data_IF_083880114698
#
_entry.id   IF_083880114698
#
_cell.length_a   1.000
_cell.length_b   1.000
_cell.length_c   1.000
_cell.angle_alpha   90.00
_cell.angle_beta   90.00
_cell.angle_gamma   90.00
#
_symmetry.space_group_name_H-M   'P 1'
#
loop_
_entity.id
_entity.type
_entity.pdbx_description
1 polymer ?
#
# COMPACT_ATOMS: atom_id res chain seq x y z
N UNK A 1 13.59 36.93 14.27
CA UNK A 1 14.64 38.03 14.83
C UNK A 1 16.01 37.57 14.46
N UNK A 2 16.39 37.57 12.89
CA UNK A 2 17.87 37.33 12.54
C UNK A 2 18.56 38.37 12.83
N UNK A 3 19.42 38.34 13.94
CA UNK A 3 20.38 39.62 14.08
C UNK A 3 21.69 39.02 13.57
N UNK A 4 22.32 39.68 13.16
CA UNK A 4 23.88 38.99 12.72
C UNK A 4 25.00 39.80 13.87
N UNK A 5 24.71 38.34 14.27
CA UNK A 5 25.61 37.76 15.45
C UNK A 5 27.32 38.66 15.14
N UNK A 6 27.74 38.24 13.96
CA UNK A 6 28.81 38.49 13.67
C UNK A 6 29.33 38.30 12.11
N UNK A 7 30.10 39.38 11.45
CA UNK A 7 30.79 39.55 9.92
C UNK A 7 32.13 39.63 10.15
N UNK A 8 32.73 39.11 9.41
CA UNK A 8 34.29 38.60 9.20
C UNK A 8 34.47 37.21 8.14
N UNK A 9 36.11 36.95 7.65
CA UNK A 9 36.10 36.33 6.85
C UNK A 9 36.19 34.82 7.46
N UNK A 10 36.23 33.57 6.51
CA UNK A 10 35.52 32.27 7.10
C UNK A 10 36.55 31.75 8.04
N UNK A 11 37.87 32.14 7.92
CA UNK A 11 38.83 31.72 9.08
C UNK A 11 38.97 32.39 10.18
N UNK A 12 38.24 33.88 10.32
CA UNK A 12 38.34 34.16 11.36
C UNK A 12 37.19 34.14 12.31
N UNK A 13 35.75 33.34 11.66
CA UNK A 13 34.62 33.22 12.21
C UNK A 13 34.65 31.76 12.65
N UNK A 14 35.79 30.75 12.17
CA UNK A 14 35.69 29.80 12.99
C UNK A 14 36.98 29.84 13.61
N UNK A 15 37.56 30.37 14.04
CA UNK A 15 38.53 30.52 15.34
C UNK A 15 37.51 31.57 16.60
N UNK A 16 36.99 32.26 16.18
CA UNK A 16 36.55 33.40 16.80
C UNK A 16 34.63 32.87 17.25
N UNK A 17 34.16 32.31 16.65
CA UNK A 17 32.47 32.13 17.20
C UNK A 17 32.37 31.19 17.06
N UNK A 18 31.91 30.95 18.31
CA UNK A 18 31.35 29.23 18.99
C UNK A 18 30.42 28.51 18.14
N UNK A 19 29.24 29.74 17.97
CA UNK A 19 27.98 29.12 17.33
C UNK A 19 28.45 28.76 15.67
N UNK A 20 29.39 29.40 15.03
CA UNK A 20 29.66 29.42 13.74
C UNK A 20 30.24 28.09 13.58
N UNK A 21 31.36 27.84 14.61
CA UNK A 21 31.97 26.47 14.53
C UNK A 21 31.01 24.90 14.89
N UNK A 22 30.10 25.63 15.63
CA UNK A 22 28.95 24.60 16.08
C UNK A 22 28.28 23.97 14.66
N UNK A 23 27.45 25.52 13.99
CA UNK A 23 26.68 25.46 12.87
C UNK A 23 27.42 24.20 11.97
N UNK A 24 29.10 24.63 11.77
CA UNK A 24 30.21 24.48 10.50
C UNK A 24 30.00 22.80 10.77
N UNK A 25 30.14 22.52 11.83
CA UNK A 25 30.68 21.11 12.56
C UNK A 25 29.20 20.18 12.47
N UNK A 26 28.13 20.37 12.92
CA UNK A 26 26.81 20.50 12.19
C UNK A 26 26.48 20.08 11.01
N UNK A 27 26.52 21.10 10.08
CA UNK A 27 26.85 20.67 8.42
C UNK A 27 27.65 19.66 8.51
N UNK A 28 28.91 19.43 8.58
CA UNK A 28 29.85 18.47 8.66
C UNK A 28 29.54 17.00 8.82
N UNK A 29 28.53 17.07 9.47
CA UNK A 29 28.32 15.26 10.71
C UNK A 29 26.95 15.11 9.62
N UNK A 30 26.02 15.96 9.21
CA UNK A 30 24.96 15.92 8.35
C UNK A 30 25.53 15.63 6.92
N UNK A 31 26.81 15.69 6.34
CA UNK A 31 27.10 15.98 5.07
C UNK A 31 27.83 14.89 4.76
N UNK A 32 28.76 14.28 6.04
CA UNK A 32 29.70 12.79 6.60
C UNK A 32 30.96 13.18 5.10
N UNK A 33 31.16 14.48 5.36
CA UNK A 33 32.62 14.85 4.85
C UNK A 33 33.53 14.67 5.96
N UNK A 34 34.50 13.46 5.83
CA UNK A 34 35.68 13.70 6.24
C UNK A 34 36.62 14.11 5.53
N UNK A 35 37.18 15.36 6.39
CA UNK A 35 38.43 15.89 5.69
C UNK A 35 39.66 15.16 5.72
N UNK A 36 40.29 14.95 4.22
CA UNK A 36 41.60 14.26 4.33
C UNK A 36 42.81 14.84 4.72
N UNK A 37 42.80 16.43 5.48
CA UNK A 37 44.23 16.61 5.94
C UNK A 37 43.71 16.90 7.47
N UNK A 38 44.86 16.08 8.32
CA UNK A 38 44.87 15.96 9.64
C UNK A 38 45.63 14.93 9.82
N UNK A 39 47.04 15.55 9.77
CA UNK A 39 48.60 15.04 10.66
C UNK A 39 47.92 14.44 11.89
N UNK A 40 48.90 13.13 12.06
CA UNK A 40 48.53 12.55 13.43
C UNK A 40 49.46 12.69 14.80
N UNK A 41 48.38 13.39 15.60
CA UNK A 41 49.32 13.65 17.30
C UNK A 41 49.26 12.10 18.13
N UNK A 42 50.37 11.79 18.20
CA UNK A 42 50.95 10.78 19.47
C UNK A 42 50.26 9.77 19.98
N UNK A 43 50.94 9.02 19.48
CA UNK A 43 50.84 7.59 20.23
C UNK A 43 51.01 7.74 21.57
N UNK A 44 50.54 6.95 22.81
CA UNK A 44 51.23 6.56 23.28
C UNK A 44 50.53 5.27 23.93
N UNK A 45 51.39 4.21 23.75
CA UNK A 45 51.21 2.81 24.42
C UNK A 45 51.20 3.23 26.09
N UNK A 46 50.67 2.22 26.98
CA UNK A 46 51.53 0.88 27.34
C UNK A 46 49.92 0.87 28.68
N UNK A 47 49.33 -0.42 28.91
CA UNK A 47 49.47 -1.80 28.72
C UNK A 47 48.29 -2.17 28.88
N UNK A 48 47.89 -3.42 28.72
CA UNK A 48 46.89 -4.32 28.92
C UNK A 48 46.45 -5.18 30.08
N UNK A 49 45.66 -5.45 30.53
CA UNK A 49 45.09 -6.04 31.62
C UNK A 49 44.05 -7.10 31.48
N UNK A 50 43.76 -8.17 30.70
CA UNK A 50 42.69 -8.91 30.41
C UNK A 50 42.11 -9.45 32.34
N UNK A 51 41.03 -8.95 31.95
CA UNK A 51 39.93 -9.37 33.04
C UNK A 51 38.44 -9.53 32.73
N UNK A 52 37.94 -10.68 32.60
CA UNK A 52 36.34 -11.19 32.30
C UNK A 52 35.50 -10.53 33.01
N UNK A 53 34.38 -10.05 32.22
CA UNK A 53 33.30 -10.36 32.94
C UNK A 53 32.38 -8.71 32.93
N UNK A 54 30.96 -9.42 32.25
CA UNK A 54 30.17 -7.96 32.63
C UNK A 54 29.79 -7.00 31.59
N UNK A 55 28.59 -7.64 30.69
CA UNK A 55 27.39 -7.03 30.14
C UNK A 55 27.08 -5.64 30.84
N UNK A 56 27.29 -4.43 30.28
CA UNK A 56 26.42 -3.24 30.73
C UNK A 56 26.75 -2.61 28.70
N UNK A 57 25.91 -2.58 28.03
CA UNK A 57 25.43 -1.62 26.68
C UNK A 57 24.58 -0.81 27.36
N UNK A 58 25.90 1.01 27.57
CA UNK A 58 25.14 2.10 27.30
C UNK A 58 25.11 2.39 26.46
N UNK A 59 23.70 2.25 26.16
CA UNK A 59 23.05 3.10 25.40
C UNK A 59 24.02 4.20 24.94
N UNK A 60 24.50 4.64 23.83
CA UNK A 60 24.88 6.08 23.76
C UNK A 60 23.52 6.66 23.00
N UNK A 61 22.72 7.44 23.55
CA UNK A 61 21.28 7.76 23.55
C UNK A 61 21.96 9.35 22.58
N UNK A 62 20.91 8.76 21.30
CA UNK A 62 21.30 9.66 20.20
C UNK A 62 19.96 11.03 20.71
N UNK A 63 21.26 12.05 20.75
CA UNK A 63 20.17 12.96 21.06
C UNK A 63 19.11 13.73 19.67
N UNK A 64 18.06 13.17 19.71
CA UNK A 64 16.94 13.71 19.01
C UNK A 64 16.85 15.15 18.62
N UNK A 65 17.27 15.74 17.75
CA UNK A 65 17.65 16.57 17.50
C UNK A 65 16.13 17.81 17.59
N UNK A 66 15.89 18.74 18.01
CA UNK A 66 14.83 19.54 18.63
C UNK A 66 13.76 19.54 17.25
N UNK A 67 12.31 19.24 16.90
CA UNK A 67 11.44 19.76 15.89
C UNK A 67 11.94 21.08 15.19
N UNK A 68 12.76 22.18 15.83
CA UNK A 68 12.65 23.31 15.68
C UNK A 68 13.71 23.56 14.56
N UNK A 69 15.08 23.04 14.43
CA UNK A 69 15.85 23.29 13.61
C UNK A 69 16.09 22.63 12.06
N UNK A 70 15.31 21.60 12.09
CA UNK A 70 15.22 20.94 10.92
C UNK A 70 13.92 21.31 9.80
N UNK A 71 14.39 22.12 8.69
CA UNK A 71 13.58 22.70 7.66
C UNK A 71 13.08 21.86 7.06
N UNK A 72 13.35 20.84 6.46
CA UNK A 72 12.68 19.62 6.15
C UNK A 72 11.81 18.83 6.47
N UNK A 73 10.78 18.67 6.88
CA UNK A 73 9.85 17.45 7.88
C UNK A 73 10.52 16.63 7.09
N UNK A 74 11.06 15.17 8.22
CA UNK A 74 10.93 14.16 7.71
C UNK A 74 9.32 13.84 7.97
N UNK A 75 8.91 12.63 6.49
CA UNK A 75 7.58 11.99 6.68
C UNK A 75 6.79 11.82 7.59
N UNK A 76 6.06 12.59 7.91
CA UNK A 76 5.02 11.46 8.98
C UNK A 76 4.54 10.38 8.79
N UNK A 77 5.28 8.68 9.48
CA UNK A 77 4.62 7.87 8.81
C UNK A 77 3.70 7.63 9.76
N UNK A 78 2.35 7.65 9.35
CA UNK A 78 1.18 6.65 10.33
C UNK A 78 2.07 5.22 10.68
N UNK A 79 2.56 5.23 11.77
CA UNK A 79 3.24 4.11 12.33
C UNK A 79 1.86 2.96 12.92
N UNK A 80 1.32 2.39 12.52
CA UNK A 80 0.08 1.45 12.81
C UNK A 80 -0.71 0.65 11.71
N UNK A 81 -1.32 0.11 11.94
CA UNK A 81 -2.58 -0.66 11.07
C UNK A 81 -3.84 0.65 11.28
N UNK A 82 -3.51 1.29 10.11
CA UNK A 82 -4.95 1.94 10.13
C UNK A 82 -6.26 1.42 9.79
N UNK A 83 -6.40 0.16 9.57
CA UNK A 83 -7.54 -0.82 9.60
C UNK A 83 -8.43 -0.26 8.44
N UNK A 84 -9.62 -0.16 8.63
CA UNK A 84 -10.39 -0.03 7.63
C UNK A 84 -10.62 1.65 7.54
N UNK A 85 -9.73 2.75 7.90
CA UNK A 85 -10.24 3.82 8.05
C UNK A 85 -10.02 4.71 6.24
N UNK A 86 -8.72 3.96 5.80
CA UNK A 86 -8.28 4.46 4.22
C UNK A 86 -9.46 3.88 3.31
N UNK A 87 -10.06 2.59 3.72
CA UNK A 87 -11.21 2.23 2.65
C UNK A 87 -12.38 3.23 2.58
N UNK A 88 -12.65 3.23 3.64
CA UNK A 88 -14.13 4.40 4.38
C UNK A 88 -13.74 5.96 3.69
N UNK A 89 -12.37 6.75 3.71
CA UNK A 89 -12.48 7.74 3.26
C UNK A 89 -12.36 7.29 1.54
N UNK A 90 -11.72 6.47 0.83
CA UNK A 90 -11.93 6.26 -0.46
C UNK A 90 -13.81 6.16 -0.93
N UNK A 91 -13.93 5.47 -0.13
CA UNK A 91 -15.70 5.63 -0.28
C UNK A 91 -16.60 6.26 -0.08
N UNK A 92 -16.60 7.46 0.71
CA UNK A 92 -16.82 8.18 1.49
C UNK A 92 -16.74 9.71 0.42
N UNK A 93 -16.03 9.74 -0.55
CA UNK A 93 -15.89 10.70 -1.55
C UNK A 93 -17.01 9.84 -2.53
N UNK A 94 -17.86 11.56 -2.57
CA UNK A 94 -18.70 11.78 -3.80
C UNK A 94 -19.67 10.34 -4.22
N UNK A 95 -21.32 10.16 -3.30
CA UNK A 95 -21.48 9.46 -3.55
C UNK A 95 -20.96 7.99 -3.93
N UNK A 96 -19.66 7.93 -3.54
CA UNK A 96 -19.01 6.35 -3.60
C UNK A 96 -19.33 5.35 -3.01
N UNK A 97 -20.25 5.52 -1.97
CA UNK A 97 -20.53 4.14 -0.96
C UNK A 97 -21.58 3.86 -2.07
N UNK A 98 -22.20 4.34 -2.51
CA UNK A 98 -23.82 3.85 -3.21
C UNK A 98 -23.31 3.71 -4.39
N UNK A 99 -22.26 4.08 -5.69
CA UNK A 99 -21.82 3.01 -6.34
C UNK A 99 -21.78 2.31 -6.11
N UNK A 100 -20.41 2.11 -5.18
CA UNK A 100 -19.43 0.64 -5.02
C UNK A 100 -20.90 -0.23 -4.48
N UNK A 101 -21.99 0.21 -3.58
CA UNK A 101 -23.03 -1.02 -2.57
C UNK A 101 -23.79 -1.72 -3.94
N UNK A 102 -24.18 -0.30 -5.33
CA UNK A 102 -24.65 -0.85 -6.90
C UNK A 102 -23.66 -1.90 -7.17
N UNK A 103 -22.83 -2.26 -7.31
CA UNK A 103 -21.73 -2.58 -8.00
C UNK A 103 -21.48 -4.40 -7.03
N UNK A 104 -21.17 -4.33 -5.40
CA UNK A 104 -21.45 -5.46 -4.89
C UNK A 104 -22.41 -5.98 -5.12
N UNK A 105 -23.90 -5.51 -5.10
CA UNK A 105 -25.55 -6.19 -5.45
C UNK A 105 -25.24 -6.93 -6.99
N UNK A 106 -25.08 -5.84 -7.51
CA UNK A 106 -24.95 -6.96 -9.38
C UNK A 106 -23.38 -7.57 -9.15
N UNK A 107 -22.88 -7.83 -8.79
CA UNK A 107 -21.85 -9.16 -8.14
C UNK A 107 -22.57 -10.31 -7.74
N UNK A 108 -23.24 -9.80 -6.21
CA UNK A 108 -24.11 -10.95 -5.41
C UNK A 108 -25.09 -11.27 -6.66
N UNK A 109 -25.84 -10.49 -7.75
CA UNK A 109 -26.46 -11.24 -8.34
C UNK A 109 -25.94 -12.14 -9.65
N UNK A 110 -25.11 -11.74 -10.09
CA UNK A 110 -23.70 -12.09 -10.93
C UNK A 110 -23.83 -14.10 -10.41
N UNK A 111 -23.16 -13.67 -8.88
CA UNK A 111 -22.99 -15.51 -8.35
C UNK A 111 -24.19 -16.10 -8.30
N UNK A 112 -25.74 -15.56 -7.91
CA UNK A 112 -26.78 -16.13 -7.80
C UNK A 112 -27.05 -16.75 -8.92
N UNK A 113 -26.97 -16.11 -10.28
CA UNK A 113 -27.63 -16.23 -11.29
C UNK A 113 -26.08 -17.16 -12.14
N UNK A 114 -25.24 -17.98 -11.69
CA UNK A 114 -24.43 -18.57 -12.07
C UNK A 114 -24.39 -19.75 -10.95
N UNK A 115 -24.24 -19.88 -9.81
CA UNK A 115 -25.00 -20.88 -9.10
C UNK A 115 -26.20 -21.62 -9.62
N UNK A 116 -27.26 -21.01 -9.92
CA UNK A 116 -28.20 -21.29 -10.69
C UNK A 116 -28.47 -21.91 -11.43
N UNK A 117 -27.56 -21.68 -12.64
CA UNK A 117 -27.13 -22.16 -13.62
C UNK A 117 -26.12 -23.09 -13.54
N UNK A 118 -25.40 -23.71 -12.99
CA UNK A 118 -24.80 -24.28 -12.86
C UNK A 118 -25.51 -25.71 -11.65
N UNK A 119 -26.80 -25.23 -10.88
CA UNK A 119 -27.65 -26.15 -10.10
C UNK A 119 -29.14 -26.75 -11.14
N UNK A 120 -28.91 -25.95 -12.04
CA UNK A 120 -30.05 -26.08 -13.11
C UNK A 120 -29.43 -27.22 -14.18
N UNK A 121 -28.11 -26.94 -14.71
CA UNK A 121 -27.27 -28.53 -15.13
C UNK A 121 -27.35 -29.36 -14.33
N UNK A 122 -26.65 -29.27 -13.22
CA UNK A 122 -26.66 -30.49 -11.99
C UNK A 122 -27.63 -31.36 -12.16
N UNK A 123 -29.20 -30.52 -11.88
CA UNK A 123 -30.39 -31.19 -11.69
C UNK A 123 -31.29 -31.44 -12.73
N UNK A 124 -30.97 -31.43 -13.79
CA UNK A 124 -31.15 -31.98 -15.40
C UNK A 124 -30.40 -32.74 -16.24
N UNK A 125 -29.60 -32.95 -15.78
CA UNK A 125 -28.53 -33.52 -17.07
C UNK A 125 -29.12 -34.58 -17.19
N UNK A 126 -29.69 -35.56 -16.36
CA UNK A 126 -30.17 -36.80 -16.12
C UNK A 126 -31.72 -37.05 -16.08
N UNK A 127 -32.42 -35.73 -16.33
CA UNK A 127 -33.68 -35.94 -16.21
C UNK A 127 -34.75 -36.62 -17.89
N UNK A 128 -35.35 -37.27 -17.77
CA UNK A 128 -35.51 -38.06 -19.14
C UNK A 128 -36.88 -37.05 -19.51
N UNK A 129 -37.53 -36.60 -19.42
CA UNK A 129 -38.84 -35.29 -19.24
C UNK A 129 -38.37 -34.15 -19.78
N UNK A 130 -36.43 -34.27 -19.71
CA UNK A 130 -36.36 -32.41 -20.50
C UNK A 130 -35.67 -32.67 -21.59
N UNK A 131 -36.07 -32.01 -22.45
CA UNK A 131 -35.16 -32.40 -24.07
C UNK A 131 -34.27 -31.51 -24.09
N UNK A 132 -32.95 -31.64 -24.79
CA UNK A 132 -31.85 -31.28 -24.52
C UNK A 132 -31.47 -29.95 -24.69
N UNK A 133 -32.86 -29.11 -26.13
CA UNK A 133 -32.65 -28.48 -26.54
C UNK A 133 -33.47 -27.22 -25.73
N UNK A 134 -34.42 -27.73 -24.58
CA UNK A 134 -34.52 -27.00 -23.25
C UNK A 134 -33.63 -26.93 -22.47
N UNK A 135 -33.02 -27.59 -22.16
CA UNK A 135 -31.59 -27.94 -20.96
C UNK A 135 -30.68 -26.90 -21.34
N UNK A 136 -30.39 -26.79 -23.09
CA UNK A 136 -29.42 -26.10 -23.48
C UNK A 136 -29.67 -24.63 -23.55
N UNK A 137 -31.00 -24.20 -23.64
CA UNK A 137 -31.84 -22.97 -23.74
C UNK A 137 -32.06 -22.08 -23.11
N UNK A 138 -32.43 -22.53 -21.37
CA UNK A 138 -32.34 -22.37 -20.32
C UNK A 138 -30.86 -22.06 -19.82
N UNK A 139 -29.86 -23.13 -19.82
CA UNK A 139 -28.74 -22.44 -19.30
C UNK A 139 -28.39 -21.57 -20.76
N UNK A 140 -28.22 -21.00 -21.66
CA UNK A 140 -27.76 -19.92 -22.27
C UNK A 140 -28.78 -18.73 -21.80
N UNK A 141 -30.17 -18.90 -21.55
CA UNK A 141 -30.63 -17.75 -21.13
C UNK A 141 -30.27 -17.31 -19.84
N UNK A 142 -29.82 -18.22 -18.94
CA UNK A 142 -29.64 -16.80 -17.63
C UNK A 142 -28.39 -17.00 -17.61
N UNK A 143 -27.07 -17.88 -18.62
CA UNK A 143 -26.14 -17.16 -19.18
C UNK A 143 -25.51 -15.72 -19.52
N UNK A 144 -26.74 -15.52 -20.13
CA UNK A 144 -26.85 -14.20 -21.29
C UNK A 144 -27.26 -12.98 -20.08
N UNK A 145 -28.20 -13.17 -19.46
CA UNK A 145 -28.05 -12.28 -18.40
C UNK A 145 -27.64 -12.24 -17.03
N UNK A 146 -27.02 -13.07 -16.48
CA UNK A 146 -25.81 -12.64 -15.63
C UNK A 146 -24.26 -11.99 -16.19
N UNK A 147 -24.58 -12.28 -17.75
CA UNK A 147 -23.59 -11.34 -18.41
C UNK A 147 -23.77 -9.99 -18.20
N UNK A 148 -25.17 -9.08 -18.86
CA UNK A 148 -25.32 -7.94 -18.11
C UNK A 148 -25.40 -7.30 -16.99
N UNK A 149 -24.95 -8.40 -15.92
CA UNK A 149 -25.37 -8.08 -14.80
C UNK A 149 -23.35 -7.96 -14.39
N UNK A 150 -22.52 -8.99 -15.27
CA UNK A 150 -21.62 -8.19 -15.23
C UNK A 150 -21.01 -7.17 -15.76
N UNK A 151 -21.22 -6.51 -16.90
CA UNK A 151 -21.45 -5.81 -17.33
C UNK A 151 -22.02 -4.42 -16.44
N UNK A 152 -22.92 -4.50 -16.06
CA UNK A 152 -23.43 -3.48 -15.42
C UNK A 152 -22.35 -2.85 -13.93
N UNK A 153 -21.94 -4.28 -13.59
CA UNK A 153 -20.56 -4.58 -12.63
C UNK A 153 -19.63 -3.58 -12.94
N UNK A 154 -19.26 -3.68 -14.17
CA UNK A 154 -17.90 -2.91 -14.22
C UNK A 154 -18.14 -1.74 -14.88
N UNK A 155 -19.37 -1.51 -15.53
CA UNK A 155 -19.45 0.18 -15.81
C UNK A 155 -19.80 0.79 -14.34
N UNK A 156 -20.48 0.38 -13.24
CA UNK A 156 -20.82 0.61 -11.86
C UNK A 156 -19.15 1.13 -11.41
N UNK A 157 -17.71 0.03 -11.33
CA UNK A 157 -16.58 0.03 -11.13
C UNK A 157 -16.03 1.48 -11.50
N UNK A 158 -16.05 1.62 -13.01
CA UNK A 158 -15.44 2.75 -13.55
C UNK A 158 -16.06 4.42 -13.10
N UNK A 159 -17.44 4.05 -13.03
CA UNK A 159 -18.08 5.48 -12.54
C UNK A 159 -17.40 5.53 -11.31
N UNK A 160 -17.76 4.64 -10.54
CA UNK A 160 -17.14 4.91 -8.82
C UNK A 160 -15.65 5.40 -9.42
N UNK A 161 -14.80 4.71 -10.25
CA UNK A 161 -13.82 5.49 -10.16
C UNK A 161 -13.11 6.67 -10.03
N UNK A 162 -14.12 7.05 -11.29
CA UNK A 162 -13.69 8.64 -12.05
C UNK A 162 -14.48 10.00 -10.77
N UNK A 163 -15.81 8.98 -10.23
CA UNK A 163 -16.20 10.28 -9.55
C UNK A 163 -15.33 10.33 -8.21
N UNK A 164 -14.80 9.13 -7.45
CA UNK A 164 -14.02 9.51 -6.36
C UNK A 164 -12.41 9.88 -7.07
N UNK A 165 -11.79 9.54 -7.64
CA UNK A 165 -10.61 10.29 -8.29
C UNK A 165 -11.03 12.22 -8.92
N UNK A 166 -12.32 12.20 -9.06
CA UNK A 166 -11.99 13.45 -9.49
C UNK A 166 -12.55 14.59 -8.50
N UNK A 167 -12.93 13.79 -7.46
CA UNK A 167 -13.34 14.12 -6.23
C UNK A 167 -12.14 14.76 -4.99
N UNK A 168 -11.34 13.57 -5.10
CA UNK A 168 -9.92 13.69 -4.72
C UNK A 168 -8.99 14.50 -5.33
N UNK A 169 -8.88 14.41 -6.04
CA UNK A 169 -7.98 15.67 -6.99
C UNK A 169 -8.52 16.76 -6.79
N UNK A 170 -9.63 17.43 -7.14
CA UNK A 170 -9.90 18.37 -6.62
C UNK A 170 -9.93 19.29 -5.35
N UNK A 171 -9.92 18.09 -4.22
CA UNK A 171 -9.47 18.70 -2.43
C UNK A 171 -8.14 18.76 -2.54
N UNK A 172 -7.40 17.41 -2.96
CA UNK A 172 -6.29 17.74 -2.75
C UNK A 172 -5.59 19.03 -3.73
N UNK A 173 -5.62 19.20 -4.55
CA UNK A 173 -5.43 20.77 -5.08
C UNK A 173 -6.07 21.62 -4.46
N UNK A 174 -6.91 22.15 -3.97
CA UNK A 174 -7.36 22.85 -3.71
C UNK A 174 -6.70 22.97 -2.25
N UNK A 175 -6.56 22.38 -1.44
CA UNK A 175 -5.68 22.23 -0.39
C UNK A 175 -4.65 22.69 -0.63
N UNK A 176 -3.24 21.70 -1.13
CA UNK A 176 -2.27 22.50 -1.58
C UNK A 176 -2.22 23.89 -2.57
N UNK A 177 -2.75 24.50 -3.45
CA UNK A 177 -3.14 25.99 -3.34
C UNK A 177 -3.27 26.65 -2.57
N UNK A 178 -4.01 26.92 -1.52
CA UNK A 178 -4.22 27.41 -0.48
C UNK A 178 -3.24 26.98 1.02
N UNK A 179 -2.37 26.44 0.89
CA UNK A 179 -1.25 26.12 1.52
C UNK A 179 -0.23 27.32 2.05
N UNK A 180 0.05 27.58 3.32
CA UNK A 180 0.65 28.36 3.07
C UNK A 180 2.82 28.45 2.23
N UNK A 181 2.81 29.57 2.36
CA UNK A 181 4.31 29.26 1.88
C UNK A 181 5.81 28.45 2.76
N UNK A 182 4.91 28.47 4.23
CA UNK A 182 5.67 27.21 5.04
C UNK A 182 5.79 26.36 4.70
N UNK A 183 4.62 25.87 3.95
CA UNK A 183 4.52 24.12 3.74
C UNK A 183 5.43 23.94 2.09
N UNK A 184 5.72 24.77 2.06
CA UNK A 184 6.56 24.93 0.17
C UNK A 184 8.23 24.73 0.89
N UNK A 185 8.23 25.40 1.69
CA UNK A 185 9.96 25.39 1.90
C UNK A 185 10.22 24.70 3.12
N UNK A 186 9.18 23.72 3.71
CA UNK A 186 9.77 22.56 4.10
C UNK A 186 9.38 21.59 3.56
N UNK A 187 8.82 21.22 2.42
CA UNK A 187 8.27 20.21 1.61
C UNK A 187 9.29 20.05 0.90
N UNK A 188 9.42 19.07 0.07
CA UNK A 188 10.66 18.90 -1.13
C UNK A 188 9.60 18.67 -2.38
N UNK A 189 10.18 19.56 -3.33
CA UNK A 189 9.07 19.75 -4.74
C UNK A 189 8.65 17.97 -5.65
N UNK A 190 9.65 17.10 -5.14
CA UNK A 190 9.75 16.06 -5.48
C UNK A 190 9.11 15.05 -4.48
N UNK A 191 8.44 15.50 -3.55
CA UNK A 191 7.21 14.42 -2.41
C UNK A 191 6.22 15.20 -3.04
N UNK A 192 5.82 16.65 -3.77
CA UNK A 192 4.51 16.70 -3.81
C UNK A 192 4.28 16.29 -5.01
N UNK A 193 4.95 16.57 -6.20
CA UNK A 193 4.83 15.66 -7.47
C UNK A 193 4.50 14.32 -7.39
N UNK A 194 5.35 13.64 -6.71
CA UNK A 194 4.87 11.88 -6.66
C UNK A 194 3.58 11.67 -6.07
N UNK A 195 3.34 12.67 -4.80
CA UNK A 195 1.42 12.53 -4.11
C UNK A 195 0.66 13.07 -5.56
N UNK A 196 0.97 13.85 -6.33
CA UNK A 196 -0.14 14.41 -7.27
C UNK A 196 0.20 13.18 -8.40
N UNK A 197 1.39 12.75 -8.60
CA UNK A 197 1.34 11.87 -10.16
C UNK A 197 1.16 10.26 -9.70
N UNK A 198 1.89 9.60 -8.78
CA UNK A 198 2.40 8.46 -8.89
C UNK A 198 1.06 7.74 -7.93
N UNK A 199 0.94 8.50 -7.18
CA UNK A 199 0.26 8.36 -5.90
C UNK A 199 -1.36 8.34 -6.44
N UNK A 200 -1.67 9.46 -7.04
CA UNK A 200 -3.19 9.46 -7.72
C UNK A 200 -3.54 9.08 -8.97
N UNK A 201 -2.50 8.67 -9.53
CA UNK A 201 -2.45 7.85 -10.53
C UNK A 201 -2.54 5.88 -10.44
N UNK A 202 -2.18 5.60 -9.13
CA UNK A 202 -2.81 4.21 -8.73
C UNK A 202 -4.36 4.74 -7.81
N UNK A 203 -5.01 5.26 -7.41
CA UNK A 203 -5.73 6.05 -7.06
C UNK A 203 -6.96 5.72 -8.15
N UNK A 204 -6.38 6.43 -9.30
CA UNK A 204 -7.19 6.61 -10.74
C UNK A 204 -7.56 5.64 -11.05
N UNK A 205 -6.40 4.77 -11.81
CA UNK A 205 -6.62 3.83 -12.00
C UNK A 205 -6.49 2.03 -11.44
N UNK A 206 -5.43 2.02 -10.39
CA UNK A 206 -5.61 0.75 -10.08
C UNK A 206 -6.72 0.61 -9.15
N UNK A 207 -6.90 1.43 -7.85
CA UNK A 207 -8.02 1.30 -7.02
C UNK A 207 -9.14 0.50 -6.87
N UNK A 208 -10.13 1.07 -7.79
CA UNK A 208 -11.26 0.59 -8.63
C UNK A 208 -11.02 -0.19 -8.99
N UNK A 209 -10.58 -1.25 -9.69
CA UNK A 209 -10.15 -2.46 -10.12
C UNK A 209 -9.72 -3.74 -9.15
N UNK A 210 -8.71 -2.97 -7.86
CA UNK A 210 -8.33 -4.03 -6.90
C UNK A 210 -9.68 -3.94 -5.88
N UNK A 211 -9.91 -2.82 -5.67
CA UNK A 211 -11.24 -3.24 -4.81
C UNK A 211 -12.27 -3.77 -5.19
N UNK A 212 -12.84 -3.84 -6.55
CA UNK A 212 -13.93 -4.68 -6.62
C UNK A 212 -13.31 -6.24 -7.17
N UNK A 213 -11.99 -6.73 -7.54
CA UNK A 213 -12.05 -7.67 -7.84
C UNK A 213 -11.28 -8.47 -6.52
N UNK A 214 -10.58 -7.52 -5.11
CA UNK A 214 -10.15 -8.23 -3.99
C UNK A 214 -12.38 -8.83 -3.57
N UNK A 215 -13.24 -7.53 -3.58
CA UNK A 215 -14.09 -8.18 -3.09
C UNK A 215 -14.95 -9.40 -3.72
N UNK A 216 -15.22 -9.10 -4.98
CA UNK A 216 -15.11 -10.15 -6.22
C UNK A 216 -14.93 -11.42 -5.69
N UNK A 217 -13.47 -11.85 -5.31
CA UNK A 217 -12.80 -12.87 -5.44
C UNK A 217 -13.39 -13.60 -3.42
N UNK A 218 -13.16 -12.63 -2.47
CA UNK A 218 -13.72 -13.41 -1.47
C UNK A 218 -15.35 -13.67 -1.42
N UNK A 219 -16.14 -13.03 -1.97
CA UNK A 219 -17.62 -13.45 -2.14
C UNK A 219 -17.48 -14.49 -3.30
N UNK A 220 -16.49 -15.24 -4.25
CA UNK A 220 -16.34 -16.03 -5.26
C UNK A 220 -16.33 -17.28 -3.79
N UNK A 221 -15.40 -16.92 -3.02
CA UNK A 221 -14.36 -17.96 -2.36
C UNK A 221 -15.65 -18.97 -1.19
N UNK A 222 -16.65 -17.49 -0.87
CA UNK A 222 -17.21 -17.70 -0.21
C UNK A 222 -18.81 -18.72 -0.48
N UNK A 223 -18.80 -17.89 -1.80
CA UNK A 223 -19.85 -18.79 -2.84
C UNK A 223 -19.70 -20.30 -2.85
N UNK A 224 -18.08 -20.61 -3.25
CA UNK A 224 -17.77 -21.78 -3.30
C UNK A 224 -18.07 -22.64 -1.91
N UNK A 225 -17.72 -22.13 -1.01
CA UNK A 225 -17.66 -23.00 0.11
C UNK A 225 -19.52 -22.85 0.72
N UNK A 226 -20.14 -22.17 0.66
CA UNK A 226 -21.78 -21.94 0.50
C UNK A 226 -22.65 -22.99 -0.34
N UNK A 227 -21.67 -23.32 -1.82
CA UNK A 227 -22.47 -24.61 -2.32
C UNK A 227 -21.66 -25.78 -1.99
N UNK A 228 -20.82 -26.23 -1.94
CA UNK A 228 -20.33 -27.16 -1.17
C UNK A 228 -21.13 -27.50 0.32
N UNK A 229 -21.20 -26.30 0.94
CA UNK A 229 -22.07 -26.99 2.44
C UNK A 229 -23.31 -26.98 2.25
N UNK A 230 -23.71 -26.78 0.79
CA UNK A 230 -25.65 -27.21 0.66
C UNK A 230 -25.66 -28.50 -0.03
N UNK A 231 -24.82 -28.72 -1.25
CA UNK A 231 -24.59 -29.64 -1.52
C UNK A 231 -24.57 -31.30 -0.66
N UNK A 232 -23.37 -30.66 0.35
CA UNK A 232 -22.57 -31.88 1.27
C UNK A 232 -22.60 -31.62 2.55
N UNK A 233 -23.59 -31.83 3.17
CA UNK A 233 -23.73 -30.58 3.92
C UNK A 233 -22.44 -31.97 5.62
N UNK A 234 -22.47 -32.79 5.23
CA UNK A 234 -21.57 -33.79 6.29
C UNK A 234 -19.63 -33.26 5.86
N UNK A 235 -19.94 -32.46 4.94
CA UNK A 235 -18.11 -31.83 4.73
C UNK A 235 -17.95 -30.47 5.82
N UNK A 236 -19.30 -30.23 6.12
CA UNK A 236 -19.16 -29.17 6.84
C UNK A 236 -18.37 -28.86 8.47
N UNK A 237 -18.14 -30.29 8.56
CA UNK A 237 -17.53 -30.38 10.14
C UNK A 237 -16.29 -30.77 9.67
N UNK A 238 -15.22 -31.43 8.38
CA UNK A 238 -14.10 -30.78 8.05
C UNK A 238 -13.83 -29.21 7.75
N UNK A 239 -15.08 -28.52 6.73
CA UNK A 239 -14.82 -27.56 6.22
C UNK A 239 -14.48 -26.11 7.27
N UNK A 240 -15.34 -26.52 8.44
CA UNK A 240 -15.68 -25.65 9.50
C UNK A 240 -13.96 -25.40 10.21
N UNK A 241 -13.40 -26.72 10.41
CA UNK A 241 -11.68 -26.19 11.44
C UNK A 241 -11.21 -25.84 10.30
N UNK A 242 -11.24 -26.26 8.94
CA UNK A 242 -10.22 -25.82 7.67
C UNK A 242 -10.44 -24.12 7.37
N UNK A 243 -11.61 -23.67 7.65
CA UNK A 243 -11.85 -22.41 7.93
C UNK A 243 -11.08 -21.44 8.93
N UNK A 244 -11.71 -21.33 9.87
CA UNK A 244 -10.93 -21.34 11.58
C UNK A 244 -8.81 -21.28 10.84
N UNK A 245 -8.43 -21.99 10.60
CA UNK A 245 -7.23 -22.96 10.57
C UNK A 245 -6.83 -21.69 9.14
N UNK A 246 -7.19 -21.42 8.34
CA UNK A 246 -7.18 -20.52 7.25
C UNK A 246 -7.31 -18.93 7.38
N UNK A 247 -8.07 -18.72 8.53
CA UNK A 247 -8.05 -17.49 8.91
C UNK A 247 -6.89 -16.85 9.92
N UNK A 248 -6.69 -17.85 10.82
CA UNK A 248 -5.24 -17.95 11.47
C UNK A 248 -4.14 -17.74 10.84
N UNK A 249 -4.11 -18.09 9.97
CA UNK A 249 -3.08 -18.70 8.98
C UNK A 249 -2.62 -17.45 8.15
N UNK A 250 -3.76 -16.81 7.55
CA UNK A 250 -3.80 -15.56 6.78
C UNK A 250 -3.46 -14.63 7.75
N UNK A 251 -3.89 -14.25 9.36
CA UNK A 251 -3.75 -13.04 10.16
C UNK A 251 -1.97 -13.19 10.38
N UNK A 252 -1.66 -14.57 10.59
CA UNK A 252 -0.21 -14.80 10.90
C UNK A 252 0.54 -14.29 9.57
N UNK A 253 0.44 -14.63 8.48
CA UNK A 253 0.77 -14.45 7.15
C UNK A 253 0.71 -12.95 6.84
N UNK A 254 -0.36 -12.17 7.13
CA UNK A 254 -0.30 -11.11 7.00
C UNK A 254 0.80 -9.66 7.72
N UNK A 255 0.44 -10.39 9.03
CA UNK A 255 1.65 -9.76 10.18
C UNK A 255 2.99 -9.46 9.79
N UNK A 256 3.26 -10.83 8.63
CA UNK A 256 4.98 -10.81 8.75
C UNK A 256 4.82 -10.46 7.34
N UNK A 257 4.09 -10.59 6.36
CA UNK A 257 4.28 -10.32 4.84
C UNK A 257 4.17 -8.74 4.89
N UNK A 258 3.85 -7.62 5.82
CA UNK A 258 3.58 -6.35 5.83
C UNK A 258 5.35 -5.87 6.18
N UNK A 259 5.74 -6.69 7.15
CA UNK A 259 6.95 -6.19 7.42
C UNK A 259 8.20 -6.79 6.17
N UNK A 260 7.89 -7.53 6.06
CA UNK A 260 9.01 -8.38 4.62
C UNK A 260 8.82 -7.23 3.24
N UNK A 261 7.41 -6.43 3.22
CA UNK A 261 7.06 -5.79 2.03
C UNK A 261 8.22 -4.22 2.58
N UNK A 262 7.77 -3.96 4.18
CA UNK A 262 8.07 -2.34 4.23
C UNK A 262 9.88 -2.74 4.25
N UNK A 263 10.35 -3.97 4.53
CA UNK A 263 12.11 -4.05 4.04
C UNK A 263 12.16 -3.68 2.35
N UNK A 264 11.78 -4.58 2.29
CA UNK A 264 11.45 -5.09 0.31
C UNK A 264 11.45 -3.12 -0.20
N UNK A 265 10.58 -2.75 0.32
CA UNK A 265 10.64 -1.31 -0.27
C UNK A 265 11.30 -0.40 0.47
N UNK A 266 12.07 -0.28 1.40
CA UNK A 266 13.54 0.09 1.82
C UNK A 266 14.52 -0.09 1.18
N UNK A 267 14.80 -1.41 0.92
CA UNK A 267 16.11 -1.93 0.15
C UNK A 267 15.89 -0.86 -0.87
N UNK A 268 14.88 -1.46 -1.84
CA UNK A 268 14.45 -1.05 -3.36
C UNK A 268 14.91 0.97 -3.34
N UNK A 269 14.58 1.49 -2.37
CA UNK A 269 14.82 2.86 -2.43
C UNK A 269 16.21 2.87 -2.64
N UNK A 270 16.91 2.49 -1.82
CA UNK A 270 18.54 2.75 -1.37
C UNK A 270 18.98 2.18 -2.89
N UNK A 271 18.53 1.55 -3.26
CA UNK A 271 19.29 0.87 -4.81
C UNK A 271 19.03 1.96 -5.61
N UNK A 272 18.03 2.05 -5.77
CA UNK A 272 17.07 3.71 -6.25
C UNK A 272 18.00 4.88 -6.42
N UNK A 273 18.02 4.83 -4.94
CA UNK A 273 19.18 6.40 -5.01
C UNK A 273 20.31 6.18 -5.54
N UNK A 274 21.04 5.13 -5.08
CA UNK A 274 22.36 4.98 -5.15
C UNK A 274 22.70 4.95 -7.34
N UNK A 275 21.67 4.33 -7.83
CA UNK A 275 21.66 4.75 -9.21
C UNK A 275 21.50 5.97 -9.41
N UNK A 276 20.29 6.63 -9.30
CA UNK A 276 20.41 8.41 -9.46
C UNK A 276 21.56 8.95 -9.37
N UNK A 277 22.28 8.84 -7.49
CA UNK A 277 23.63 9.21 -7.28
C UNK A 277 24.73 8.97 -8.43
N UNK A 278 24.68 8.33 -8.91
CA UNK A 278 25.92 7.27 -9.50
C UNK A 278 25.42 8.04 -11.32
N UNK A 279 24.19 8.10 -11.86
CA UNK A 279 23.79 8.92 -13.17
C UNK A 279 24.21 10.42 -12.82
N UNK A 280 23.93 10.60 -12.45
CA UNK A 280 24.50 12.26 -11.96
C UNK A 280 25.47 12.52 -11.74
N UNK A 281 26.34 11.82 -11.02
CA UNK A 281 27.67 11.96 -10.81
C UNK A 281 28.48 11.42 -11.71
N UNK A 282 28.09 10.56 -12.83
CA UNK A 282 28.83 9.77 -13.84
C UNK A 282 30.31 10.32 -14.66
N UNK A 283 30.17 11.85 -14.62
CA UNK A 283 31.78 12.34 -14.73
C UNK A 283 32.82 12.47 -13.82
N UNK A 284 32.08 12.60 -12.83
CA UNK A 284 32.96 12.67 -11.39
C UNK A 284 33.54 11.53 -11.41
N UNK A 285 32.89 10.53 -11.06
CA UNK A 285 33.21 8.84 -11.03
C UNK A 285 34.14 8.89 -11.84
N UNK A 286 33.87 8.68 -13.26
CA UNK A 286 35.07 8.53 -14.21
C UNK A 286 36.34 9.10 -14.16
N UNK A 287 35.94 10.64 -13.57
CA UNK A 287 37.29 11.39 -13.75
C UNK A 287 38.33 11.15 -12.67
N UNK A 288 37.93 10.37 -11.56
CA UNK A 288 38.41 9.91 -10.70
C UNK A 288 38.69 8.57 -10.02
N UNK A 289 38.41 8.04 -11.70
CA UNK A 289 38.51 6.29 -11.79
C UNK A 289 37.88 5.33 -10.78
N UNK A 290 36.97 5.73 -9.96
CA UNK A 290 36.10 5.10 -8.66
C UNK A 290 35.41 4.51 -9.54
N UNK A 291 35.51 3.84 -10.61
CA UNK A 291 34.12 2.86 -11.23
C UNK A 291 33.88 1.98 -10.62
N UNK A 292 34.81 0.94 -10.22
CA UNK A 292 34.92 -0.08 -9.53
C UNK A 292 34.44 -0.65 -8.09
N UNK A 293 34.55 0.32 -7.53
CA UNK A 293 34.15 0.87 -6.16
C UNK A 293 32.74 0.95 -6.12
N UNK A 294 32.31 2.62 -7.23
CA UNK A 294 30.67 2.38 -7.32
C UNK A 294 30.03 1.10 -7.91
N UNK A 295 30.70 0.50 -8.61
CA UNK A 295 29.94 -0.89 -9.36
C UNK A 295 29.95 -2.07 -7.98
N UNK A 296 30.92 -2.63 -7.54
CA UNK A 296 30.97 -2.92 -6.20
C UNK A 296 29.92 -2.77 -4.97
N UNK A 297 29.72 -1.46 -4.48
CA UNK A 297 28.83 -1.00 -4.14
C UNK A 297 27.19 -0.70 -4.49
N UNK A 298 27.15 -1.28 -6.61
CA UNK A 298 26.20 -1.49 -6.85
C UNK A 298 25.50 -2.58 -5.89
N UNK A 299 26.57 -3.72 -6.48
CA UNK A 299 26.12 -5.04 -6.41
C UNK A 299 26.00 -5.50 -4.98
N UNK A 300 26.52 -4.79 -3.93
CA UNK A 300 26.16 -5.01 -2.85
C UNK A 300 24.38 -4.47 -2.41
N UNK A 301 24.24 -3.31 -2.74
CA UNK A 301 22.89 -2.95 -2.40
C UNK A 301 21.46 -3.90 -3.60
N UNK A 302 22.17 -4.26 -4.54
CA UNK A 302 21.26 -5.49 -4.74
C UNK A 302 21.32 -6.75 -4.79
N UNK A 303 22.60 -7.20 -3.93
CA UNK A 303 21.86 -8.39 -2.78
C UNK A 303 21.74 -8.57 -1.52
N UNK A 304 21.37 -7.01 -0.80
CA UNK A 304 20.89 -6.50 0.08
C UNK A 304 19.45 -6.67 -0.39
N UNK A 305 19.31 -5.76 -1.69
CA UNK A 305 17.62 -6.10 -1.69
C UNK A 305 17.03 -7.41 -2.36
N UNK A 306 17.75 -8.21 -2.97
CA UNK A 306 17.16 -9.78 -3.47
C UNK A 306 17.47 -10.88 -2.43
N UNK A 307 17.82 -10.70 -1.28
CA UNK A 307 17.40 -10.85 0.15
C UNK A 307 16.11 -10.83 0.59
N UNK A 308 15.58 -9.81 0.88
CA UNK A 308 14.38 -9.41 1.70
C UNK A 308 12.88 -10.16 0.32
N UNK A 309 13.46 -9.44 -0.63
CA UNK A 309 12.77 -9.93 -2.19
C UNK A 309 12.12 -11.51 -2.07
N UNK A 310 13.20 -12.49 -1.86
CA UNK A 310 13.40 -14.06 -1.93
C UNK A 310 12.36 -14.32 -0.97
N UNK A 311 12.66 -14.06 0.36
CA UNK A 311 11.92 -13.97 1.50
C UNK A 311 10.60 -13.80 1.61
N UNK A 312 10.46 -12.84 0.86
CA UNK A 312 8.80 -12.02 0.75
C UNK A 312 7.96 -13.54 -0.59
N UNK A 313 8.86 -13.83 -1.75
CA UNK A 313 8.34 -14.79 -2.18
C UNK A 313 8.25 -16.22 -1.63
N UNK A 314 9.26 -16.61 -1.32
CA UNK A 314 9.39 -17.71 -0.07
C UNK A 314 7.83 -17.66 1.33
N UNK A 315 7.93 -16.69 1.52
CA UNK A 315 6.51 -16.51 2.03
C UNK A 315 4.97 -16.74 1.69
N UNK A 316 5.32 -16.20 0.72
CA UNK A 316 3.87 -16.17 0.05
C UNK A 316 3.69 -17.69 -0.70
N UNK A 317 4.81 -18.10 -1.13
CA UNK A 317 4.18 -19.84 -1.58
C UNK A 317 4.22 -20.67 -0.16
N UNK A 318 5.04 -20.27 1.03
CA UNK A 318 4.33 -20.98 1.76
C UNK A 318 3.18 -21.31 2.19
N UNK A 319 2.51 -20.02 2.10
CA UNK A 319 0.90 -20.09 2.17
C UNK A 319 0.27 -20.65 1.55
N UNK A 320 0.71 -20.27 0.06
CA UNK A 320 0.22 -21.18 -0.93
C UNK A 320 -0.13 -22.63 -1.08
N UNK A 321 1.19 -22.86 -0.83
CA UNK A 321 1.39 -24.50 -0.71
C UNK A 321 0.21 -25.23 0.94
N UNK A 322 0.35 -24.17 2.43
CA UNK A 322 -0.33 -24.22 2.85
C UNK A 322 -2.24 -24.80 2.96
N UNK A 323 -2.61 -23.57 2.10
CA UNK A 323 -4.00 -23.52 1.49
C UNK A 323 -4.33 -24.55 0.43
N UNK A 324 -3.51 -25.17 -0.28
CA UNK A 324 -3.25 -25.90 -1.21
C UNK A 324 -3.92 -27.55 -0.27
N UNK A 325 -3.28 -27.61 0.49
CA UNK A 325 -3.10 -29.22 1.01
C UNK A 325 -4.33 -28.77 1.96
N UNK A 326 -4.77 -27.70 2.26
CA UNK A 326 -6.05 -27.94 3.34
C UNK A 326 -7.18 -27.84 2.49
N UNK A 327 -7.72 -27.19 1.10
CA UNK A 327 -8.38 -27.70 0.42
C UNK A 327 -8.21 -28.50 -0.53
N UNK A 328 -7.15 -29.55 -0.60
CA UNK A 328 -7.27 -30.61 -1.05
C UNK A 328 -7.62 -31.66 0.46
N UNK A 329 -7.08 -31.29 1.28
CA UNK A 329 -8.08 -32.51 2.55
C UNK A 329 -9.77 -32.02 2.24
N UNK A 330 -9.96 -30.97 1.96
CA UNK A 330 -11.41 -30.79 2.12
C UNK A 330 -11.90 -31.70 1.08
N UNK A 331 -12.04 -31.39 -0.81
CA UNK A 331 -11.92 -31.94 -1.62
C UNK A 331 -12.13 -33.68 -1.40
N UNK A 332 -10.63 -34.35 -0.86
CA UNK A 332 -10.63 -35.48 -0.78
C UNK A 332 -11.44 -36.15 0.19
N UNK A 333 -11.84 -35.62 0.94
CA UNK A 333 -12.86 -35.81 2.00
C UNK A 333 -14.65 -35.50 1.93
N UNK A 334 -14.72 -34.64 0.86
CA UNK A 334 -15.91 -34.52 0.00
C UNK A 334 -16.15 -35.87 -0.61
N UNK A 335 -15.24 -36.16 -1.23
CA UNK A 335 -15.17 -37.51 -2.48
C UNK A 335 -15.22 -38.39 -1.61
N UNK A 336 -14.76 -38.75 -0.64
CA UNK A 336 -14.67 -39.96 0.53
C UNK A 336 -16.30 -40.01 0.43
N UNK A 337 -16.64 -39.03 1.27
CA UNK A 337 -18.27 -38.75 2.27
C UNK A 337 -19.39 -39.48 0.84
N UNK A 338 -19.27 -38.56 -0.21
CA UNK A 338 -19.79 -39.06 -1.43
C UNK A 338 -19.99 -40.57 -1.71
N UNK A 339 -18.44 -41.06 -1.76
CA UNK A 339 -18.45 -42.84 -2.27
C UNK A 339 -18.62 -43.61 -0.92
N UNK A 340 -18.84 -43.50 0.18
CA UNK A 340 -19.56 -43.70 0.90
C UNK A 340 -21.07 -44.13 1.34
N UNK A 341 -21.43 -42.75 0.55
CA UNK A 341 -23.44 -43.29 0.79
C UNK A 341 -23.35 -43.99 -0.02
N UNK A 342 -24.51 -44.36 0.04
CA UNK A 342 -25.25 -45.75 -0.97
C UNK A 342 -25.70 -44.86 -2.12
N UNK A 343 -26.23 -45.71 -2.89
CA UNK A 343 -25.77 -45.34 -4.92
C UNK A 343 -27.49 -45.20 -5.18
N UNK A 344 -27.88 -43.46 -4.97
CA UNK A 344 -28.84 -43.09 -5.27
C UNK A 344 -29.34 -41.93 -4.02
N UNK A 345 -28.27 -41.34 -3.27
CA UNK A 345 -28.68 -40.20 -2.61
C UNK A 345 -28.38 -38.99 -3.11
N UNK A 346 -27.52 -39.15 -4.19
CA UNK A 346 -27.01 -37.84 -5.09
C UNK A 346 -27.04 -37.86 -6.31
N UNK A 347 -28.22 -37.12 -7.23
CA UNK A 347 -27.90 -37.44 -8.35
C UNK A 347 -26.19 -36.83 -9.11
N UNK A 348 -26.04 -37.50 -9.95
CA UNK A 348 -24.78 -37.88 -10.56
C UNK A 348 -23.92 -36.10 -11.28
N UNK A 349 -25.31 -35.51 -11.52
CA UNK A 349 -25.42 -33.69 -11.80
C UNK A 349 -24.57 -33.01 -10.58
N UNK A 350 -25.14 -33.47 -9.35
CA UNK A 350 -24.90 -32.66 -8.16
C UNK A 350 -23.45 -32.94 -7.77
N UNK A 351 -23.13 -34.48 -8.33
CA UNK A 351 -21.56 -34.84 -7.66
C UNK A 351 -20.56 -33.84 -8.53
N UNK A 352 -20.85 -33.54 -9.65
CA UNK A 352 -19.94 -33.41 -10.92
C UNK A 352 -19.88 -31.78 -9.98
N UNK A 353 -20.91 -31.17 -9.88
CA UNK A 353 -21.15 -29.72 -9.34
C UNK A 353 -20.06 -29.60 -7.86
N UNK A 354 -20.30 -30.61 -7.22
CA UNK A 354 -19.52 -30.48 -5.71
C UNK A 354 -17.66 -30.88 -5.56
N UNK A 355 -17.70 -31.57 -6.70
CA UNK A 355 -16.13 -31.80 -7.24
C UNK A 355 -16.04 -30.59 -8.27
N UNK A 356 -16.55 -30.07 -8.42
CA UNK A 356 -15.67 -28.80 -9.61
C UNK A 356 -15.90 -27.94 -8.95
N UNK A 357 -16.62 -26.93 -8.00
CA UNK A 357 -16.22 -26.34 -6.69
C UNK A 357 -15.37 -26.76 -5.39
N UNK A 358 -15.07 -27.80 -5.35
CA UNK A 358 -14.23 -28.44 -4.65
C UNK A 358 -13.24 -28.09 -5.39
N UNK A 359 -12.35 -28.33 -6.20
CA UNK A 359 -11.30 -27.92 -6.74
C UNK A 359 -11.10 -26.46 -6.96
N UNK A 360 -12.33 -25.62 -7.62
CA UNK A 360 -11.74 -24.38 -7.79
C UNK A 360 -11.87 -23.75 -6.24
N UNK A 361 -12.09 -24.41 -4.84
CA UNK A 361 -11.59 -23.27 -3.97
C UNK A 361 -10.37 -23.24 -3.71
N UNK A 362 -9.15 -24.02 -4.42
CA UNK A 362 -8.23 -23.81 -4.10
C UNK A 362 -7.51 -22.59 -4.75
N UNK A 363 -7.72 -22.43 -6.04
CA UNK A 363 -7.33 -21.17 -6.69
C UNK A 363 -8.64 -19.68 -6.29
N UNK A 364 -9.16 -20.20 -5.98
CA UNK A 364 -10.25 -19.07 -5.32
C UNK A 364 -9.82 -18.57 -3.81
N UNK A 365 -8.98 -19.08 -2.87
CA UNK A 365 -8.53 -18.56 -1.79
C UNK A 365 -7.14 -17.98 -1.76
N UNK A 366 -6.28 -18.78 -2.86
CA UNK A 366 -4.98 -18.00 -3.69
C UNK A 366 -5.20 -16.67 -4.03
N UNK A 367 -6.35 -16.33 -4.74
CA UNK A 367 -6.74 -15.52 -5.60
C UNK A 367 -6.88 -14.55 -4.61
N UNK A 368 -7.92 -14.71 -3.59
CA UNK A 368 -8.35 -13.72 -2.45
C UNK A 368 -7.56 -13.26 -2.26
N UNK A 369 -6.33 -13.94 -1.36
CA UNK A 369 -5.28 -13.29 -0.40
C UNK A 369 -4.34 -12.56 -1.39
N UNK A 370 -4.20 -13.01 -2.26
CA UNK A 370 -3.34 -12.03 -3.43
C UNK A 370 -3.83 -10.57 -3.30
N UNK A 371 -5.56 -10.89 -4.24
CA UNK A 371 -6.15 -9.33 -4.13
C UNK A 371 -6.72 -8.36 -2.91
N UNK A 372 -6.69 -8.86 -2.20
CA UNK A 372 -6.73 -8.67 -0.94
C UNK A 372 -5.04 -8.10 -0.39
N UNK A 373 -4.05 -8.40 -0.71
CA UNK A 373 -2.37 -8.01 -0.34
C UNK A 373 -2.36 -6.76 -1.04
N UNK A 374 -2.93 -7.23 -2.58
CA UNK A 374 -2.94 -5.90 -3.99
C UNK A 374 -3.65 -4.87 -3.63
N UNK A 375 -4.85 -4.89 -2.72
CA UNK A 375 -5.75 -3.84 -2.72
C UNK A 375 -5.50 -3.01 -1.34
N UNK A 376 -4.66 -3.66 -0.55
CA UNK A 376 -4.19 -2.81 0.96
C UNK A 376 -2.85 -2.62 0.64
N UNK A 377 -1.91 -2.92 -0.31
CA UNK A 377 -0.75 -2.01 -0.56
C UNK A 377 -1.18 -0.58 -1.69
N UNK A 378 -2.12 -0.81 -2.09
CA UNK A 378 -2.41 0.20 -3.06
C UNK A 378 -3.38 1.27 -2.27
N UNK A 379 -4.17 0.87 -1.38
CA UNK A 379 -4.31 1.81 -0.52
C UNK A 379 -3.95 2.63 0.32
N UNK A 380 -2.47 2.56 0.75
CA UNK A 380 -1.74 3.32 1.08
C UNK A 380 -1.17 4.70 0.34
N UNK A 381 -1.51 4.76 -1.03
CA UNK A 381 -1.67 5.50 -2.01
C UNK A 381 -3.03 6.68 -2.01
N UNK A 382 -4.03 6.29 -1.21
CA UNK A 382 -5.30 6.98 -0.46
C UNK A 382 -4.37 7.65 0.85
N UNK A 383 -4.19 7.14 1.81
CA UNK A 383 -3.80 7.68 2.83
C UNK A 383 -2.56 8.95 2.65
N UNK A 384 -1.38 8.71 2.15
CA UNK A 384 -0.38 9.07 1.38
C UNK A 384 -1.47 10.65 0.23
N UNK A 385 -2.12 10.51 -0.03
CA UNK A 385 -3.05 11.64 -0.69
C UNK A 385 -3.40 12.35 0.29
N UNK A 386 -4.66 11.94 1.06
CA UNK A 386 -4.98 12.23 2.41
C UNK A 386 -4.43 13.38 3.09
N UNK A 387 -2.97 12.93 3.20
CA UNK A 387 -2.08 13.72 4.46
C UNK A 387 -1.81 15.26 3.73
N UNK A 388 -2.31 15.31 2.27
CA UNK A 388 -2.01 16.29 1.65
C UNK A 388 -3.21 17.31 1.24
N UNK A 389 -4.25 16.20 1.97
CA UNK A 389 -6.15 17.32 1.33
C UNK A 389 -6.25 17.94 2.79
N UNK A 390 -6.03 18.16 3.99
CA UNK A 390 -6.01 18.75 4.74
C UNK A 390 -4.87 19.21 5.17
N UNK A 391 -4.46 20.09 5.05
CA UNK A 391 -3.11 21.30 5.05
C UNK A 391 -3.87 22.40 5.48
N UNK A 392 -3.07 22.90 6.71
CA UNK A 392 -3.98 23.97 7.11
C UNK A 392 -4.07 25.36 6.14
N UNK A 393 -5.03 25.80 5.77
CA UNK A 393 -5.33 26.92 4.96
C UNK A 393 -4.77 28.36 5.03
N UNK A 394 -4.09 28.66 3.69
CA UNK A 394 -3.90 30.28 4.21
C UNK A 394 -5.59 30.83 4.74
N UNK A 395 -5.48 32.50 4.90
CA UNK A 395 -6.58 33.15 5.21
C UNK A 395 -7.38 33.70 3.84
N UNK A 396 -8.52 33.36 4.09
CA UNK A 396 -9.14 33.50 2.97
C UNK A 396 -9.19 34.31 1.97
N UNK A 397 -9.15 34.40 0.81
CA UNK A 397 -9.04 35.39 -0.18
C UNK A 397 -9.88 36.29 -0.43
N UNK A 398 -11.07 36.16 -0.01
CA UNK A 398 -11.86 37.34 -0.17
C UNK A 398 -12.29 36.96 1.41
N UNK A 399 -12.73 37.88 2.30
CA UNK A 399 -13.10 38.33 3.47
C UNK A 399 -15.01 39.79 3.25
N UNK A 400 -15.75 39.06 2.84
CA UNK A 400 -16.81 39.69 3.10
C UNK A 400 -17.46 40.96 3.34
N UNK A 401 -16.98 40.84 4.65
CA UNK A 401 -17.26 41.80 5.96
C UNK A 401 -15.97 43.12 6.01
N UNK A 402 -15.21 42.85 5.25
CA UNK A 402 -13.80 43.31 5.59
C UNK A 402 -13.03 43.84 4.09
N UNK A 403 -14.28 43.83 2.90
CA UNK A 403 -14.02 44.85 1.61
C UNK A 403 -13.40 46.17 1.92
N UNK A 404 -11.85 46.71 0.97
CA UNK A 404 -11.77 47.96 0.97
C UNK A 404 -13.02 48.20 -0.33
N UNK A 405 -12.75 49.39 -0.44
CA UNK A 405 -13.82 50.39 -1.25
C UNK A 405 -13.56 49.86 -2.28
N UNK A 406 -14.18 50.31 -3.57
CA UNK A 406 -13.74 49.96 -5.04
C UNK A 406 -12.59 50.61 -5.50
N UNK A 407 -12.38 52.22 -4.67
CA UNK A 407 -11.75 52.86 -5.70
C UNK A 407 -10.24 52.65 -4.64
N UNK A 408 -9.80 52.23 -3.53
CA UNK A 408 -8.40 51.28 -3.15
C UNK A 408 -7.72 50.46 -3.93
N UNK A 409 -6.52 51.47 -3.87
CA UNK A 409 -5.78 52.20 -3.11
C UNK A 409 -5.84 53.53 -3.91
N UNK A 410 -6.16 54.62 -2.55
CA UNK A 410 -6.10 55.83 -3.84
C UNK A 410 -4.87 56.52 -3.51
N UNK A 411 -3.80 56.46 -2.46
CA UNK A 411 -2.92 57.45 -2.00
C UNK A 411 -1.46 56.35 -1.98
N UNK A 412 -1.87 55.00 -1.51
CA UNK A 412 -0.34 54.47 -1.72
C UNK A 412 -0.03 54.38 -0.78
N UNK A 413 0.09 54.69 0.55
CA UNK A 413 0.38 55.36 1.87
C UNK A 413 0.50 53.94 2.37
N UNK A 414 1.91 53.78 2.94
CA UNK A 414 2.27 52.51 3.52
C UNK A 414 3.07 52.72 4.76
N UNK A 415 2.59 52.38 5.80
CA UNK A 415 2.82 52.84 7.37
C UNK A 415 3.23 52.07 8.16
N UNK A 416 4.43 51.12 8.66
CA UNK A 416 4.60 50.10 9.43
C UNK A 416 4.69 49.72 10.88
N UNK A 417 4.14 49.65 11.79
CA UNK A 417 3.96 49.74 13.03
C UNK A 417 4.65 48.18 13.78
N UNK A 418 5.30 48.63 14.37
CA UNK A 418 6.03 47.14 15.05
C UNK A 418 6.15 45.58 14.58
N UNK A 419 6.65 46.01 13.02
CA UNK A 419 6.94 44.85 12.55
C UNK A 419 7.89 44.23 12.79
N UNK A 420 7.56 42.86 13.04
CA UNK A 420 8.98 41.94 13.30
C UNK A 420 9.42 41.10 12.49
N UNK A 421 11.12 40.88 12.24
CA UNK A 421 11.37 40.42 10.67
C UNK A 421 11.63 39.23 11.52
#
# INVERSE_FOLDING_TARGET
DGEVIRSAPYQDLLADCQEFKYLVNAHKDTVGVQDPNGAPHGAKEIPTKETDGIHVDRYIESVRPSPVDQLIKTEERESGDTGLKPYMLYLRQNKGFFYASLSVMSHIVFLAGQISQNSWMAANVQNPHVSTLKLISVYVGIGVCTMIFVLSRSLFVVVLGVQTSRSLFSQLLNSLFRSPMSFFDSTPQGRILSRVSSDLSIVDLDIPFAFMFSLSSCLNAYSNVGVLAVVVWQVLFVALPMIVLVIQLQRYYLASAKELMRINGTTKSALANHLGESISGAITIRAFEEEDHFFAKNLELVDKNAGPYFFNFAATEWLIERLEIMGAVVLSSSAFVMALLPAGTFSPGFIGMALSYGLSLNNSFVNTIQKQCDLANKIISVERVNQYMDIPSEAPEVIEENRPAPDWPQVGSVELKDLKD
#
